data_IF_899865181525
#
_entry.id   IF_899865181525
#
_cell.length_a   1.000
_cell.length_b   1.000
_cell.length_c   1.000
_cell.angle_alpha   90.00
_cell.angle_beta   90.00
_cell.angle_gamma   90.00
#
_symmetry.space_group_name_H-M   'P 1'
#
loop_
_entity.id
_entity.type
_entity.pdbx_description
1 polymer ?
#
# COMPACT_ATOMS: atom_id res chain seq x y z
N UNK A 1 12.29 -1.45 -7.74
CA UNK A 1 12.83 -3.24 -8.28
C UNK A 1 11.76 -4.24 -7.66
N UNK A 2 11.69 -5.46 -8.00
CA UNK A 2 11.03 -6.41 -7.15
C UNK A 2 11.76 -7.05 -5.99
N UNK A 3 13.21 -6.66 -6.26
CA UNK A 3 14.08 -7.73 -5.46
C UNK A 3 14.26 -6.42 -4.15
N UNK A 4 13.60 -5.07 -4.35
CA UNK A 4 14.05 -4.09 -3.61
C UNK A 4 12.58 -4.22 -2.59
N UNK A 5 11.55 -4.73 -3.29
CA UNK A 5 10.46 -5.02 -2.18
C UNK A 5 10.40 -6.04 -1.35
N UNK A 6 10.94 -7.04 -2.09
CA UNK A 6 11.20 -8.50 -1.40
C UNK A 6 12.23 -8.79 -0.13
N UNK A 7 12.95 -7.15 0.07
CA UNK A 7 14.23 -6.92 1.10
C UNK A 7 13.01 -6.20 2.00
N UNK A 8 12.10 -5.21 1.55
CA UNK A 8 11.55 -4.13 2.58
C UNK A 8 10.59 -5.44 3.33
N UNK A 9 9.89 -6.60 2.25
CA UNK A 9 8.87 -7.35 3.20
C UNK A 9 9.55 -8.15 3.98
N UNK A 10 10.43 -8.30 3.87
CA UNK A 10 11.26 -8.77 5.59
C UNK A 10 11.23 -8.07 6.67
N UNK A 11 10.98 -6.52 6.81
CA UNK A 11 11.38 -5.57 7.88
C UNK A 11 9.89 -5.76 8.41
N UNK A 12 8.63 -5.85 7.72
CA UNK A 12 7.40 -5.78 8.06
C UNK A 12 7.11 -4.24 8.22
N UNK A 13 7.87 -3.20 7.88
CA UNK A 13 7.80 -1.85 7.85
C UNK A 13 7.11 -1.23 6.33
N UNK A 14 6.63 -0.42 6.16
CA UNK A 14 5.77 0.47 5.58
C UNK A 14 5.17 -0.64 4.40
N UNK A 15 4.14 -1.27 5.37
CA UNK A 15 3.18 -2.25 5.07
C UNK A 15 1.99 -1.73 4.66
N UNK A 16 1.23 -2.04 3.80
CA UNK A 16 -0.24 -1.56 3.50
C UNK A 16 -1.38 -2.58 3.13
N UNK A 17 -2.46 -3.33 3.82
CA UNK A 17 -3.12 -4.10 3.64
C UNK A 17 -4.80 -3.57 3.29
N UNK A 18 -5.00 -4.20 2.08
CA UNK A 18 -6.02 -3.35 1.32
C UNK A 18 -6.85 -4.96 1.21
N UNK A 19 -8.44 -4.62 0.99
CA UNK A 19 -9.38 -5.16 0.76
C UNK A 19 -9.46 -6.44 -0.66
N UNK A 20 -10.55 -7.36 -0.85
CA UNK A 20 -10.19 -8.12 -1.59
C UNK A 20 -10.48 -7.61 -3.20
N UNK A 21 -9.58 -6.36 -3.35
CA UNK A 21 -9.71 -6.23 -5.45
C UNK A 21 -8.37 -6.13 -6.01
N UNK A 22 -8.51 -5.47 -7.15
CA UNK A 22 -7.76 -5.86 -7.72
C UNK A 22 -7.01 -4.27 -8.28
N UNK A 23 -6.29 -3.61 -7.55
CA UNK A 23 -5.76 -2.36 -7.58
C UNK A 23 -5.50 -2.08 -8.86
N UNK A 24 -5.69 -0.47 -9.34
CA UNK A 24 -5.20 -0.13 -10.95
C UNK A 24 -5.31 1.49 -10.63
N UNK A 25 -4.17 1.53 -11.19
CA UNK A 25 -3.54 3.59 -11.16
C UNK A 25 -3.70 3.84 -9.57
N UNK A 26 -4.29 4.09 -8.85
CA UNK A 26 -4.77 4.06 -7.02
C UNK A 26 -5.30 3.85 -6.79
N UNK A 27 -4.58 3.48 -5.16
CA UNK A 27 -6.09 3.32 -4.38
C UNK A 27 -6.71 4.24 -3.55
N UNK A 28 -8.14 4.05 -2.86
CA UNK A 28 -8.79 4.76 -2.64
C UNK A 28 -7.97 4.57 -0.85
N UNK A 29 -8.46 5.53 0.17
CA UNK A 29 -8.21 5.22 1.59
C UNK A 29 -9.22 4.29 1.94
N UNK A 30 -10.57 4.47 1.69
CA UNK A 30 -11.50 3.34 2.21
C UNK A 30 -11.21 1.80 1.80
N UNK A 31 -10.18 1.71 0.96
CA UNK A 31 -9.95 0.02 0.46
C UNK A 31 -8.91 -0.19 1.40
N UNK A 32 -8.28 0.62 2.20
CA UNK A 32 -7.42 0.65 3.19
C UNK A 32 -8.09 -0.19 4.61
N UNK A 33 -7.46 -2.01 4.65
CA UNK A 33 -8.05 -1.99 5.75
C UNK A 33 -6.84 -1.82 7.03
N UNK A 34 -5.31 -1.78 6.86
CA UNK A 34 -4.46 -1.25 7.74
C UNK A 34 -3.09 -0.99 7.50
N UNK A 35 -2.56 0.09 7.71
CA UNK A 35 -1.02 0.48 6.65
C UNK A 35 -0.12 1.09 8.34
N UNK A 36 0.53 0.62 8.07
CA UNK A 36 1.74 0.80 9.21
C UNK A 36 2.02 2.68 9.36
N UNK A 37 1.90 2.71 10.40
CA UNK A 37 1.72 3.98 11.43
C UNK A 37 3.32 4.76 11.00
N UNK A 38 4.26 4.24 10.69
CA UNK A 38 5.17 4.92 10.30
C UNK A 38 5.70 5.30 8.82
N UNK A 39 4.58 5.08 7.95
CA UNK A 39 4.43 5.78 6.58
C UNK A 39 3.75 7.16 6.89
N UNK A 40 4.78 7.60 5.67
CA UNK A 40 4.54 8.98 5.46
C UNK A 40 4.37 9.28 4.11
N UNK A 41 3.74 9.84 3.18
CA UNK A 41 3.46 10.92 2.27
C UNK A 41 4.69 10.74 1.45
N UNK A 42 4.88 10.65 0.27
CA UNK A 42 5.67 10.53 -0.40
C UNK A 42 6.98 8.81 -0.52
N UNK A 43 6.33 8.05 0.60
CA UNK A 43 7.50 6.96 0.73
C UNK A 43 6.76 5.95 -0.02
N UNK A 44 7.83 5.13 -0.44
CA UNK A 44 7.49 3.83 -1.03
C UNK A 44 6.84 2.49 -0.14
N UNK A 45 5.80 2.10 -0.69
CA UNK A 45 4.84 1.29 0.12
C UNK A 45 4.81 0.04 -0.25
N UNK A 46 4.70 -1.42 0.26
CA UNK A 46 4.29 -2.44 -0.16
C UNK A 46 2.74 -2.51 0.17
N UNK A 47 2.06 -2.81 -0.97
CA UNK A 47 0.56 -2.75 -0.92
C UNK A 47 0.16 -4.60 -1.05
N UNK A 48 -0.68 -5.34 -0.30
CA UNK A 48 -0.71 -6.66 0.09
C UNK A 48 -2.12 -7.21 0.16
N UNK A 49 -2.66 -8.10 -0.77
CA UNK A 49 -4.22 -9.06 -0.37
C UNK A 49 -4.00 -10.51 -0.12
N UNK A 50 -4.74 -11.09 0.06
CA UNK A 50 -4.67 -12.26 -0.47
C UNK A 50 -4.10 -13.39 -2.01
N UNK A 51 -4.04 -12.10 -2.78
CA UNK A 51 -3.88 -12.61 -3.93
C UNK A 51 -2.81 -11.46 -4.99
N UNK A 52 -2.74 -10.27 -3.91
CA UNK A 52 -2.38 -9.11 -5.01
C UNK A 52 -0.55 -8.98 -3.70
N UNK A 53 0.21 -8.70 -4.92
CA UNK A 53 1.33 -8.09 -4.42
C UNK A 53 1.94 -7.06 -5.16
N UNK A 54 1.78 -5.56 -4.82
CA UNK A 54 1.95 -4.31 -5.66
C UNK A 54 2.70 -3.40 -4.68
N UNK A 55 3.42 -2.21 -5.35
CA UNK A 55 4.41 -1.66 -4.94
C UNK A 55 3.72 -0.01 -5.17
N UNK A 56 3.95 1.17 -4.34
CA UNK A 56 3.30 2.25 -5.07
C UNK A 56 3.80 3.17 -3.95
N UNK A 57 3.86 4.44 -4.30
CA UNK A 57 3.79 5.69 -3.87
C UNK A 57 2.84 5.86 -3.15
N UNK A 58 3.07 6.33 -1.38
CA UNK A 58 1.75 6.88 -0.21
C UNK A 58 1.27 8.51 -0.88
N UNK A 59 0.53 8.77 -0.34
CA UNK A 59 -0.19 9.99 -0.79
C UNK A 59 -0.75 10.29 0.93
N UNK A 60 -0.99 9.68 1.74
CA UNK A 60 -0.96 9.58 3.23
C UNK A 60 -0.39 8.92 4.23
N UNK A 61 -0.58 9.47 5.68
CA UNK A 61 -0.20 8.64 6.47
C UNK A 61 -0.48 7.06 6.58
N UNK A 62 0.47 6.45 7.56
CA UNK A 62 -0.37 5.18 7.52
C UNK A 62 -1.75 5.16 8.39
N UNK A 63 -1.85 6.14 9.26
CA UNK A 63 -2.93 6.62 10.07
C UNK A 63 -4.11 7.25 9.15
N UNK A 64 -3.57 8.17 8.59
CA UNK A 64 -4.86 8.98 7.54
C UNK A 64 -5.49 7.89 6.48
N UNK A 65 -4.68 7.22 6.22
CA UNK A 65 -4.63 5.68 5.14
C UNK A 65 -6.17 4.54 6.00
N UNK A 66 -5.61 4.45 7.09
CA UNK A 66 -6.69 3.61 7.80
C UNK A 66 -7.96 4.27 8.71
N UNK A 67 -7.84 5.20 8.87
CA UNK A 67 -8.93 6.27 9.60
C UNK A 67 -10.02 6.93 8.29
N UNK A 68 -9.27 7.42 7.70
CA UNK A 68 -9.98 8.13 5.90
C UNK A 68 -11.28 7.12 5.40
N UNK A 69 -12.22 8.05 5.25
CA UNK A 69 -13.48 7.24 4.41
C UNK A 69 -13.56 7.71 2.89
N UNK A 70 -12.54 8.42 2.73
CA UNK A 70 -12.41 8.54 1.27
C UNK A 70 -11.03 9.11 1.17
N UNK A 71 -10.80 9.80 -0.07
CA UNK A 71 -9.10 10.13 -0.70
C UNK A 71 -8.59 9.52 -1.19
N UNK A 72 -7.43 9.52 -1.72
CA UNK A 72 -6.57 8.93 -2.60
C UNK A 72 -5.26 8.75 -1.52
N UNK A 73 -5.24 7.41 -1.66
CA UNK A 73 -3.93 6.99 -0.48
C UNK A 73 -2.84 6.90 -1.24
N UNK A 74 -2.73 6.09 -2.47
CA UNK A 74 -1.41 5.61 -2.96
C UNK A 74 -1.61 5.70 -4.64
N UNK A 75 -0.65 6.05 -5.07
CA UNK A 75 -0.51 5.82 -6.69
C UNK A 75 0.41 4.84 -6.79
N UNK A 76 -0.21 3.73 -7.42
CA UNK A 76 0.60 2.62 -7.89
C UNK A 76 1.46 2.62 -8.68
N UNK A 77 2.77 1.92 -8.97
CA UNK A 77 3.92 1.60 -9.57
C UNK A 77 3.85 0.10 -10.28
N UNK A 78 4.11 -0.55 -9.64
CA UNK A 78 3.80 -1.76 -10.57
C UNK A 78 3.06 -2.98 -9.38
N UNK A 79 2.66 -3.57 -9.69
CA UNK A 79 1.27 -4.88 -9.41
C UNK A 79 1.97 -5.92 -9.77
N UNK A 80 2.17 -7.30 -9.16
CA UNK A 80 2.59 -8.47 -9.37
C UNK A 80 0.98 -9.69 -9.19
N UNK A 81 0.22 -9.90 -9.97
CA UNK A 81 -0.90 -11.36 -9.82
C UNK A 81 0.23 -12.41 -9.39
N UNK A 82 0.04 -13.17 -7.59
CA UNK A 82 0.50 -14.74 -7.38
C UNK A 82 -0.40 -15.39 -7.69
#
# INVERSE_FOLDING_TARGET
>A
TIHGAKRIAELNHYTVKIDEFTPKGTILAPGIIHADPLIRPGDEVLITNKKILAVGRSRMTGEEMTQSKRGIAIDLRHTTQN
#
